data_IF_888516406960
#
_entry.id   IF_888516406960
#
_cell.length_a   1.000
_cell.length_b   1.000
_cell.length_c   1.000
_cell.angle_alpha   90.00
_cell.angle_beta   90.00
_cell.angle_gamma   90.00
#
_symmetry.space_group_name_H-M   'P 1'
#
loop_
_entity.id
_entity.type
_entity.pdbx_description
1 polymer ?
#
# COMPACT_ATOMS: atom_id res chain seq x y z
N UNK A 1 -2.54 29.37 5.62
CA UNK A 1 -2.89 29.02 6.39
C UNK A 1 -1.85 27.95 7.23
N UNK A 2 -1.27 28.23 8.23
CA UNK A 2 -0.58 27.66 9.06
C UNK A 2 -1.05 26.40 9.37
N UNK A 3 -0.19 25.21 8.55
CA UNK A 3 -0.60 23.98 9.16
C UNK A 3 -0.18 23.84 10.82
N UNK A 4 -1.82 23.41 11.25
CA UNK A 4 -2.13 23.27 12.99
C UNK A 4 -1.21 22.50 13.49
N UNK A 5 -0.11 22.24 13.90
CA UNK A 5 -0.17 21.35 14.69
C UNK A 5 -0.39 20.60 15.46
N UNK A 6 -1.04 19.33 15.43
CA UNK A 6 -2.15 18.64 15.83
C UNK A 6 -1.25 17.80 16.84
N UNK A 7 -0.83 18.42 18.24
CA UNK A 7 -1.02 18.43 19.63
C UNK A 7 -1.68 17.02 19.89
N UNK A 8 -1.65 16.12 19.84
CA UNK A 8 -2.24 15.32 20.64
C UNK A 8 -2.11 15.41 21.98
N UNK A 9 -3.41 15.42 23.01
CA UNK A 9 -3.72 15.80 24.49
C UNK A 9 -3.05 14.54 25.18
N UNK A 10 -2.21 14.82 25.45
CA UNK A 10 -1.39 14.15 26.73
C UNK A 10 -0.26 14.25 26.90
N UNK A 11 0.81 14.15 25.88
CA UNK A 11 2.42 13.47 26.14
C UNK A 11 3.37 14.33 25.31
N UNK A 12 2.80 15.89 25.05
CA UNK A 12 4.04 16.65 24.45
C UNK A 12 4.79 16.30 23.07
N UNK A 13 4.53 15.46 22.37
CA UNK A 13 5.20 14.82 21.25
C UNK A 13 6.21 13.68 21.53
N UNK A 14 6.25 13.69 23.07
CA UNK A 14 7.01 11.67 23.47
C UNK A 14 6.05 10.47 23.32
N UNK A 15 7.12 10.10 22.23
CA UNK A 15 6.26 8.85 21.90
C UNK A 15 6.68 7.74 22.58
N UNK A 16 8.32 7.69 23.67
CA UNK A 16 8.27 6.87 24.18
C UNK A 16 7.09 6.63 25.15
N UNK A 17 6.72 7.90 25.80
CA UNK A 17 5.95 7.94 26.74
C UNK A 17 4.44 7.33 26.23
N UNK A 18 4.32 7.68 25.37
CA UNK A 18 2.53 6.96 24.46
C UNK A 18 2.57 5.80 24.68
N UNK A 19 3.40 5.24 24.19
CA UNK A 19 3.67 3.57 24.03
C UNK A 19 4.02 3.16 25.27
N UNK A 20 4.64 3.27 26.42
CA UNK A 20 4.27 2.63 27.93
C UNK A 20 3.13 2.72 28.41
N UNK A 21 2.38 4.31 28.26
CA UNK A 21 1.03 4.18 28.54
C UNK A 21 0.25 3.53 27.76
N UNK A 22 0.26 2.98 26.86
CA UNK A 22 -0.81 1.96 25.69
C UNK A 22 -0.61 0.73 26.31
N UNK A 23 0.72 0.45 26.87
CA UNK A 23 1.33 -0.59 26.63
C UNK A 23 1.76 -1.50 25.36
N UNK A 24 1.60 -0.90 24.20
CA UNK A 24 1.74 -1.32 22.82
C UNK A 24 3.48 -1.97 22.89
N UNK A 25 3.94 -3.01 22.81
CA UNK A 25 5.17 -2.87 22.33
C UNK A 25 5.43 -2.48 20.90
N UNK A 26 6.24 -1.51 20.82
CA UNK A 26 6.65 -0.88 18.92
C UNK A 26 7.66 -1.42 18.38
N UNK A 27 8.59 -2.50 19.19
CA UNK A 27 9.37 -3.17 18.14
C UNK A 27 8.68 -4.51 17.23
N UNK A 28 7.39 -4.85 17.88
CA UNK A 28 6.80 -6.15 17.12
C UNK A 28 5.78 -5.22 15.93
N UNK A 29 5.92 -3.62 15.92
CA UNK A 29 5.35 -3.20 14.59
C UNK A 29 6.36 -2.57 14.11
N UNK A 30 7.58 -2.26 14.39
CA UNK A 30 8.34 -1.68 13.54
C UNK A 30 9.34 -2.49 13.03
N UNK A 31 10.09 -3.40 13.65
CA UNK A 31 11.31 -4.06 13.77
C UNK A 31 11.54 -5.62 13.97
N UNK A 32 10.29 -6.09 13.63
CA UNK A 32 9.96 -7.63 13.44
C UNK A 32 10.60 -7.94 12.04
N UNK A 33 11.01 -8.81 11.80
CA UNK A 33 10.95 -9.97 10.36
C UNK A 33 9.74 -10.26 10.21
N UNK A 34 9.15 -10.15 9.44
CA UNK A 34 7.49 -10.59 8.72
C UNK A 34 7.87 -11.71 7.92
N UNK A 35 7.37 -13.11 7.93
CA UNK A 35 7.52 -14.62 6.93
C UNK A 35 6.20 -14.20 5.93
N UNK A 36 6.72 -14.27 4.76
CA UNK A 36 5.77 -14.60 3.81
C UNK A 36 4.44 -15.09 3.81
N UNK A 37 4.60 -16.33 4.59
CA UNK A 37 3.31 -16.98 4.94
C UNK A 37 2.20 -16.71 6.06
N UNK A 38 2.32 -15.20 6.61
CA UNK A 38 1.59 -14.59 7.28
C UNK A 38 0.42 -13.40 6.72
N UNK A 39 -0.40 -13.22 6.91
CA UNK A 39 -0.92 -12.27 6.87
C UNK A 39 -0.23 -10.49 7.20
N UNK A 40 0.11 -10.25 6.24
CA UNK A 40 1.13 -8.89 5.63
C UNK A 40 0.13 -7.90 5.99
N UNK A 41 0.91 -6.34 6.70
CA UNK A 41 0.00 -5.13 6.56
C UNK A 41 -0.94 -4.82 5.80
N UNK A 42 0.14 -5.14 4.46
CA UNK A 42 -0.44 -4.36 3.21
C UNK A 42 -1.31 -5.40 2.31
N UNK A 43 -1.53 -6.46 2.75
CA UNK A 43 -3.04 -7.69 2.41
C UNK A 43 -4.05 -7.36 3.05
N UNK A 44 -4.26 -6.16 3.47
CA UNK A 44 -5.58 -5.27 3.94
C UNK A 44 -5.94 -4.23 3.25
N UNK A 45 -5.10 -3.83 2.14
CA UNK A 45 -5.37 -2.76 1.43
C UNK A 45 -5.04 -3.31 -0.33
N UNK A 46 -6.38 -2.80 -1.24
CA UNK A 46 -6.11 -3.59 -2.64
C UNK A 46 -5.48 -2.21 -3.38
N UNK A 47 -4.60 -2.59 -3.80
CA UNK A 47 -3.60 -1.54 -4.75
C UNK A 47 -3.84 -2.04 -6.05
N UNK A 48 -4.67 -3.08 -6.44
CA UNK A 48 -4.63 -3.88 -7.43
C UNK A 48 -2.98 -4.74 -8.40
N UNK A 49 -2.06 -4.40 -7.15
CA UNK A 49 -0.72 -5.12 -7.42
C UNK A 49 -0.89 -6.50 -6.70
N UNK A 50 -0.38 -7.35 -7.20
CA UNK A 50 -0.43 -8.35 -6.89
C UNK A 50 0.68 -8.95 -5.97
N UNK A 51 0.10 -10.14 -5.42
CA UNK A 51 1.25 -10.40 -4.09
C UNK A 51 2.42 -10.41 -4.08
N UNK A 52 2.53 -11.15 -5.40
CA UNK A 52 4.16 -11.63 -6.25
C UNK A 52 4.77 -10.42 -6.23
N UNK A 53 4.17 -9.28 -7.07
CA UNK A 53 5.10 -8.02 -6.93
C UNK A 53 5.29 -7.72 -6.00
N UNK A 54 4.48 -7.27 -4.60
CA UNK A 54 4.84 -6.67 -3.69
C UNK A 54 6.00 -7.31 -2.68
N UNK A 55 6.17 -8.61 -2.46
CA UNK A 55 7.19 -9.80 -2.24
C UNK A 55 8.24 -9.24 -2.87
N UNK A 56 8.53 -9.50 -4.06
CA UNK A 56 9.16 -9.00 -5.14
C UNK A 56 9.97 -8.08 -4.83
N UNK A 57 9.38 -6.49 -4.49
CA UNK A 57 9.99 -5.44 -3.92
C UNK A 57 10.30 -4.69 -2.71
N UNK A 58 9.70 -6.01 -2.03
CA UNK A 58 10.25 -6.23 -0.21
C UNK A 58 11.48 -6.62 -0.21
N UNK A 59 11.87 -7.73 -1.24
CA UNK A 59 12.73 -8.48 -1.16
C UNK A 59 14.23 -7.54 -2.05
N UNK A 60 13.63 -7.17 -2.76
CA UNK A 60 14.66 -6.02 -3.54
C UNK A 60 15.31 -4.83 -2.52
N UNK A 61 13.80 -4.61 -1.42
CA UNK A 61 14.21 -3.35 -0.41
C UNK A 61 15.03 -3.06 0.47
N UNK A 62 15.16 -4.50 0.91
CA UNK A 62 15.66 -5.90 2.01
C UNK A 62 17.44 -5.70 1.71
N UNK A 63 17.72 -5.42 0.40
CA UNK A 63 18.97 -5.65 -0.52
C UNK A 63 19.17 -4.45 -0.89
N UNK A 64 18.36 -3.12 -0.20
CA UNK A 64 18.64 -1.42 -0.86
C UNK A 64 19.12 -1.31 -2.27
N UNK A 65 17.89 -2.32 -2.88
CA UNK A 65 18.05 -1.88 -4.44
C UNK A 65 16.84 -1.36 -4.99
N UNK A 66 17.05 -0.74 -5.85
CA UNK A 66 15.72 0.00 -6.44
C UNK A 66 15.04 -0.65 -7.84
N UNK A 67 14.03 -0.40 -7.86
CA UNK A 67 13.07 -0.78 -8.72
C UNK A 67 12.96 0.06 -9.51
N UNK A 68 12.44 -0.06 -11.23
CA UNK A 68 11.88 0.71 -12.01
C UNK A 68 11.30 2.27 -11.49
N UNK A 69 10.86 3.48 -12.10
CA UNK A 69 9.93 4.31 -11.72
C UNK A 69 8.56 3.83 -12.03
N UNK A 70 7.26 4.18 -11.18
CA UNK A 70 6.31 3.62 -12.00
C UNK A 70 5.46 5.02 -12.88
N UNK A 71 5.38 4.38 -14.18
CA UNK A 71 5.05 3.31 -14.50
C UNK A 71 6.31 2.48 -15.04
N UNK A 72 6.21 1.15 -14.77
CA UNK A 72 8.05 0.34 -15.46
C UNK A 72 7.54 0.01 -16.76
N UNK A 73 6.53 0.23 -17.26
CA UNK A 73 5.86 0.18 -18.77
C UNK A 73 5.59 1.13 -19.49
N UNK A 74 5.00 1.71 -20.79
CA UNK A 74 4.42 3.26 -21.62
C UNK A 74 3.29 2.53 -21.30
N UNK A 75 2.46 1.78 -20.54
CA UNK A 75 0.77 1.48 -21.13
C UNK A 75 0.60 0.76 -19.52
N UNK A 76 0.04 1.40 -18.46
CA UNK A 76 0.30 0.62 -17.34
C UNK A 76 -1.03 1.10 -16.94
N UNK A 77 -2.28 -0.01 -16.17
CA UNK A 77 -3.64 -0.48 -16.05
C UNK A 77 -3.82 -0.34 -14.89
N UNK A 78 -2.69 -1.35 -14.14
CA UNK A 78 -3.14 -2.29 -12.74
C UNK A 78 -3.35 -1.49 -11.37
N UNK A 79 -2.84 -0.48 -11.07
CA UNK A 79 -3.36 0.29 -10.04
C UNK A 79 -4.55 2.04 -10.14
N UNK A 80 -4.56 2.00 -11.44
CA UNK A 80 -5.46 3.27 -12.14
C UNK A 80 -5.43 4.78 -11.61
N UNK A 81 -4.09 4.66 -11.12
CA UNK A 81 -3.41 6.07 -10.88
C UNK A 81 -2.41 6.76 -11.59
N UNK A 82 -1.90 5.63 -12.94
CA UNK A 82 -1.38 6.49 -13.46
C UNK A 82 -2.15 7.41 -14.74
N UNK A 83 -1.53 8.52 -15.24
CA UNK A 83 -2.67 9.12 -15.98
C UNK A 83 -2.06 9.11 -17.69
N UNK A 84 -0.64 8.40 -17.37
CA UNK A 84 0.34 8.45 -18.56
C UNK A 84 -0.20 7.89 -19.72
N UNK A 85 -1.25 8.98 -20.79
CA UNK A 85 -1.79 9.46 -21.71
C UNK A 85 -2.92 8.20 -22.68
N UNK A 86 -3.39 7.42 -21.65
CA UNK A 86 -4.27 6.40 -22.18
C UNK A 86 -5.41 6.31 -21.21
N UNK A 87 -5.80 7.38 -20.16
CA UNK A 87 -6.80 7.57 -19.81
C UNK A 87 -7.82 8.72 -20.23
N UNK A 88 -7.63 9.53 -21.40
CA UNK A 88 -8.21 10.14 -22.29
C UNK A 88 -8.30 9.22 -23.44
N UNK A 89 -7.91 7.96 -23.62
CA UNK A 89 -8.14 7.29 -24.74
C UNK A 89 -9.20 5.89 -24.42
N UNK A 90 -9.26 5.82 -22.95
CA UNK A 90 -9.45 4.77 -22.30
C UNK A 90 -11.09 4.01 -22.53
N UNK A 91 -11.55 3.15 -22.77
CA UNK A 91 -12.94 2.46 -22.83
C UNK A 91 -13.77 3.21 -21.30
N UNK A 92 -14.95 3.52 -21.71
CA UNK A 92 -15.36 3.51 -20.80
C UNK A 92 -15.77 3.15 -19.36
N UNK A 93 -15.45 1.39 -19.50
CA UNK A 93 -15.70 0.86 -18.77
C UNK A 93 -14.14 0.67 -17.91
N UNK A 94 -12.96 0.65 -18.00
CA UNK A 94 -11.82 1.38 -17.65
C UNK A 94 -11.37 2.55 -16.41
N UNK A 95 -12.68 3.55 -16.12
CA UNK A 95 -12.34 4.16 -15.14
C UNK A 95 -13.09 3.56 -13.77
N UNK A 96 -13.62 2.69 -13.67
CA UNK A 96 -13.81 2.26 -12.38
C UNK A 96 -13.06 1.43 -11.94
N UNK A 97 -11.72 1.74 -10.75
CA UNK A 97 -11.03 1.00 -9.99
C UNK A 97 -12.09 -0.18 -9.47
N UNK A 98 -11.84 -1.45 -9.60
CA UNK A 98 -12.91 -2.28 -8.98
C UNK A 98 -11.84 -2.70 -8.65
N UNK A 99 -12.15 -3.44 -6.66
CA UNK A 99 -11.50 -3.80 -6.35
C UNK A 99 -10.94 -5.29 -6.65
N UNK A 100 -10.20 -5.86 -6.64
CA UNK A 100 -9.78 -7.82 -7.10
C UNK A 100 -10.96 -8.48 -6.68
N UNK A 101 -11.07 -8.41 -5.69
CA UNK A 101 -13.10 -8.74 -5.39
C UNK A 101 -13.50 -9.14 -5.59
N UNK A 102 -14.23 -7.70 -6.35
CA UNK A 102 -15.27 -7.54 -6.85
C UNK A 102 -15.01 -8.20 -8.21
N UNK A 103 -13.80 -8.17 -9.06
CA UNK A 103 -13.24 -8.71 -10.04
C UNK A 103 -13.90 -10.15 -10.31
N UNK A 104 -13.16 -11.26 -9.51
CA UNK A 104 -13.18 -12.38 -8.89
C UNK A 104 -14.45 -12.95 -8.99
N UNK A 105 -15.28 -12.02 -7.95
CA UNK A 105 -16.43 -12.54 -7.67
C UNK A 105 -17.60 -12.29 -9.14
N UNK A 106 -17.85 -11.16 -10.01
CA UNK A 106 -18.49 -11.47 -11.29
C UNK A 106 -17.61 -12.02 -11.79
N UNK A 107 -16.43 -12.44 -12.13
CA UNK A 107 -15.89 -13.16 -13.07
C UNK A 107 -16.82 -14.98 -12.48
N UNK A 108 -17.04 -14.83 -11.40
CA UNK A 108 -17.33 -16.13 -11.02
C UNK A 108 -18.74 -16.41 -11.18
N UNK A 109 -20.17 -15.39 -11.51
CA UNK A 109 -21.10 -15.24 -11.48
C UNK A 109 -21.62 -15.14 -12.84
N UNK A 110 -20.73 -15.10 -13.81
CA UNK A 110 -20.79 -15.56 -15.51
C UNK A 110 -20.76 -17.30 -15.73
#
# INVERSE_FOLDING_TARGET
MPLRSMRLPGNGGDLDRAMRETGIDPAFHTSRDRSYDEFLPWSIVDSGLSFEFLKEEHEKARESLSSLPCPAVEKCTTCGVCPSTWLADAPEGLIQIQPLKIREALAAAV
#
